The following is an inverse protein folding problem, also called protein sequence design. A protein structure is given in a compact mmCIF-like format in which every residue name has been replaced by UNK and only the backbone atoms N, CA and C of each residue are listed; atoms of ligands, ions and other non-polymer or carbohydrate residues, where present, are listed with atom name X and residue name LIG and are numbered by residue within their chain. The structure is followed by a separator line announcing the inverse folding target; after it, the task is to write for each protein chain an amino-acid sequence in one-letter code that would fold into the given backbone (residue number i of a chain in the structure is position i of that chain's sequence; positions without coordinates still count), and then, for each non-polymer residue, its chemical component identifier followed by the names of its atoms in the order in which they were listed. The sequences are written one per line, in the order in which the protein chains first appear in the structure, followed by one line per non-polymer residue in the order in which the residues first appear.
data_IF_371791860518
#
_entry.id   IF_371791860518
#
_cell.length_a   1.000
_cell.length_b   1.000
_cell.length_c   1.000
_cell.angle_alpha   90.00
_cell.angle_beta   90.00
_cell.angle_gamma   90.00
#
_symmetry.space_group_name_H-M   'P 1'
#
loop_
_entity.id
_entity.type
_entity.pdbx_description
1 polymer ?
#
# COMPACT_ATOMS: atom_id res chain seq x y z
N UNK A 1 6.57 -0.21 -0.64
CA UNK A 1 5.54 0.69 -1.06
C UNK A 1 4.60 0.05 -1.64
N UNK A 2 3.35 0.25 -1.68
CA UNK A 2 2.07 0.00 -2.31
C UNK A 2 1.25 1.18 -2.84
N UNK A 3 1.16 1.35 -4.25
CA UNK A 3 0.15 2.28 -4.83
C UNK A 3 -1.28 1.39 -5.92
N UNK A 4 -2.17 1.90 -5.21
CA UNK A 4 -3.31 1.60 -6.58
C UNK A 4 -3.64 3.06 -6.71
N UNK A 5 -4.25 2.95 -8.31
CA UNK A 5 -5.04 3.77 -8.54
C UNK A 5 -6.74 3.00 -8.56
N UNK A 6 -7.88 3.95 -7.86
CA UNK A 6 -8.84 3.35 -7.69
C UNK A 6 -9.72 3.64 -9.25
N UNK A 7 -11.05 2.40 -9.40
CA UNK A 7 -11.80 2.72 -10.83
C UNK A 7 -12.39 4.33 -9.97
N UNK A 8 -12.73 5.12 -11.43
CA UNK A 8 -12.76 6.45 -10.94
C UNK A 8 -14.18 6.57 -9.93
N UNK A 9 -13.79 7.67 -9.04
CA UNK A 9 -14.93 8.06 -7.88
C UNK A 9 -14.93 7.12 -7.07
N UNK A 10 -13.63 6.29 -6.67
CA UNK A 10 -14.09 5.08 -6.18
C UNK A 10 -12.80 5.62 -5.02
N UNK A 11 -12.27 6.26 -4.91
CA UNK A 11 -10.71 6.37 -4.12
C UNK A 11 -11.01 6.29 -2.83
N UNK A 12 -12.45 6.85 -2.07
CA UNK A 12 -12.32 6.54 -0.84
C UNK A 12 -12.35 5.26 -0.13
N UNK A 13 -13.47 4.61 -1.40
CA UNK A 13 -13.33 3.20 -1.08
C UNK A 13 -12.21 1.94 -0.94
N UNK A 14 -11.26 2.81 -1.87
CA UNK A 14 -9.84 1.97 -2.15
C UNK A 14 -8.92 2.46 -0.45
N UNK A 15 -9.21 3.62 -0.32
CA UNK A 15 -8.80 3.68 1.04
C UNK A 15 -9.50 3.14 2.40
N UNK A 16 -10.60 2.94 2.31
CA UNK A 16 -11.28 2.53 3.64
C UNK A 16 -10.75 0.85 3.57
N UNK A 17 -10.97 0.28 2.11
CA UNK A 17 -10.12 -0.61 1.80
C UNK A 17 -8.86 -0.76 2.38
N UNK A 18 -7.40 -0.30 1.84
CA UNK A 18 -6.22 -0.62 2.18
C UNK A 18 -6.34 -0.10 3.85
N UNK A 19 -6.78 0.43 4.43
CA UNK A 19 -7.02 1.05 5.87
C UNK A 19 -7.37 -0.70 6.68
N UNK A 20 -8.33 -1.29 6.06
CA UNK A 20 -8.52 -2.33 6.24
C UNK A 20 -7.68 -3.55 6.03
N UNK A 21 -6.62 -3.34 5.56
CA UNK A 21 -5.63 -4.55 5.22
C UNK A 21 -4.57 -4.51 6.55
N UNK A 22 -4.98 -3.25 7.72
CA UNK A 22 -3.85 -3.87 8.60
C UNK A 22 -3.62 -5.44 9.23
N UNK A 23 -4.66 -6.11 9.63
CA UNK A 23 -4.83 -7.14 9.98
C UNK A 23 -4.03 -8.72 9.06
N UNK A 24 -4.02 -7.95 7.66
CA UNK A 24 -3.58 -8.96 6.67
C UNK A 24 -2.40 -8.95 6.65
N UNK A 25 -1.16 -8.31 7.43
CA UNK A 25 0.03 -8.65 7.28
C UNK A 25 0.59 -9.25 8.39
N UNK A 26 1.01 -10.69 8.25
CA UNK A 26 1.43 -11.35 9.35
C UNK A 26 1.91 -11.37 10.05
N UNK A 27 3.24 -10.13 10.26
CA UNK A 27 3.78 -9.28 10.88
C UNK A 27 3.55 -7.19 11.03
N UNK A 28 3.42 -6.77 11.76
CA UNK A 28 3.53 -5.65 12.09
C UNK A 28 4.40 -4.39 11.26
N UNK A 29 4.44 -3.73 11.07
CA UNK A 29 5.19 -2.65 10.30
C UNK A 29 5.33 -1.89 11.49
N UNK A 30 7.03 -1.59 11.70
CA UNK A 30 7.27 -0.27 12.49
C UNK A 30 6.50 0.89 12.01
N UNK A 31 6.35 1.41 10.69
CA UNK A 31 5.53 2.50 10.31
C UNK A 31 4.92 1.91 9.18
N UNK A 32 3.52 2.09 9.61
CA UNK A 32 2.76 2.50 8.25
C UNK A 32 1.89 4.05 8.14
N UNK A 33 2.22 4.21 6.53
CA UNK A 33 1.56 6.02 6.21
C UNK A 33 0.73 5.05 5.09
N UNK A 34 -0.69 6.17 5.16
CA UNK A 34 -1.64 5.99 3.96
C UNK A 34 -2.20 7.59 3.42
N UNK A 35 -1.42 7.63 2.26
CA UNK A 35 -2.01 9.01 1.74
C UNK A 35 -2.78 9.01 0.39
N UNK A 36 -3.40 9.89 0.27
CA UNK A 36 -4.02 9.89 -0.87
C UNK A 36 -3.62 10.99 -2.11
N UNK A 37 -3.73 10.83 -3.26
CA UNK A 37 -2.96 11.48 -4.79
C UNK A 37 -3.99 11.35 -5.24
N UNK A 38 -3.98 12.23 -6.37
CA UNK A 38 -4.49 12.91 -7.56
C UNK A 38 -5.10 11.17 -8.22
N UNK A 39 -5.98 11.69 -9.34
CA UNK A 39 -6.64 10.33 -9.38
C UNK A 39 -7.33 9.15 -8.73
N UNK A 40 -8.15 9.51 -7.94
CA UNK A 40 -7.86 8.47 -6.57
C UNK A 40 -7.05 7.45 -6.74
N UNK A 41 -5.83 8.05 -5.99
CA UNK A 41 -4.72 7.31 -5.66
C UNK A 41 -5.06 6.94 -4.53
N UNK A 42 -4.26 5.66 -4.20
CA UNK A 42 -4.13 5.37 -2.49
C UNK A 42 -2.75 4.32 -2.54
N UNK A 43 -1.92 5.54 -1.41
CA UNK A 43 -0.38 5.23 -1.63
C UNK A 43 -0.09 4.75 -0.15
N UNK A 44 0.24 3.15 0.35
CA UNK A 44 0.84 2.86 1.34
C UNK A 44 2.09 2.77 1.77
N UNK A 45 2.68 3.24 2.75
CA UNK A 45 4.66 3.20 2.58
C UNK A 45 4.54 2.44 4.34
N UNK A 46 5.18 1.07 3.85
CA UNK A 46 5.44 0.71 5.01
C UNK A 46 7.04 0.25 5.22
N UNK A 47 7.05 0.41 6.57
CA UNK A 47 9.11 0.68 7.20
C UNK A 47 8.84 -0.70 7.97
N UNK A 48 9.55 -1.15 7.59
CA UNK A 48 10.28 -2.59 8.72
C UNK A 48 11.76 -2.48 9.23
N UNK A 49 11.98 -3.33 10.48
CA UNK A 49 13.19 -3.60 11.06
C UNK A 49 13.48 -4.68 10.22
N UNK A 50 14.28 -4.85 8.85
CA UNK A 50 14.51 -6.22 8.36
C UNK A 50 15.64 -5.90 7.09
N UNK A 51 16.34 -7.02 6.93
CA UNK A 51 17.40 -6.61 5.23
C UNK A 51 16.27 -6.61 4.69
N UNK A 52 17.19 -5.80 3.71
CA UNK A 52 16.23 -5.51 2.21
C UNK A 52 15.75 -6.10 1.45
N UNK A 53 16.63 -7.40 1.38
CA UNK A 53 15.76 -8.56 0.49
C UNK A 53 14.98 -9.19 1.24
N UNK A 54 15.02 -8.99 2.60
CA UNK A 54 14.01 -9.89 3.49
C UNK A 54 12.68 -10.23 2.83
N UNK A 55 11.84 -11.57 2.91
CA UNK A 55 10.57 -11.90 2.58
C UNK A 55 9.70 -11.46 3.45
N UNK A 56 8.52 -10.01 3.22
CA UNK A 56 7.90 -9.39 4.05
C UNK A 56 6.63 -9.34 3.48
N UNK A 57 5.47 -9.22 4.40
CA UNK A 57 4.16 -8.97 4.09
C UNK A 57 3.82 -7.76 3.66
N UNK A 58 3.43 -8.43 2.36
CA UNK A 58 2.39 -7.19 1.32
C UNK A 58 1.38 -6.95 1.52
N UNK A 59 0.44 -5.94 0.78
CA UNK A 59 -0.52 -5.25 0.76
C UNK A 59 -1.43 -6.53 -0.71
N UNK A 60 -2.66 -6.77 -0.11
CA UNK A 60 -2.79 -7.85 -1.55
C UNK A 60 -3.32 -6.87 -2.35
N UNK A 61 -3.73 -7.96 -3.51
CA UNK A 61 -4.53 -6.78 -4.83
C UNK A 61 -5.94 -6.47 -4.61
N UNK A 62 -6.43 -5.30 -4.35
CA UNK A 62 -8.09 -5.12 -4.47
C UNK A 62 -8.87 -5.86 -5.56
N UNK A 63 -10.14 -6.03 -5.36
CA UNK A 63 -10.94 -6.80 -6.44
C UNK A 63 -10.32 -5.80 -7.36
N UNK A 64 -10.93 -6.41 -9.08
CA UNK A 64 -11.15 -5.89 -10.23
C UNK A 64 -11.80 -4.92 -10.50
N UNK A 65 -13.38 -4.60 -9.55
CA UNK A 65 -14.16 -3.34 -9.24
C UNK A 65 -13.76 -2.17 -8.68
N UNK A 66 -12.25 -2.37 -7.89
CA UNK A 66 -12.17 -1.53 -7.00
C UNK A 66 -10.77 -0.82 -7.46
N UNK A 67 -9.94 -0.96 -7.97
CA UNK A 67 -8.67 -0.76 -8.95
C UNK A 67 -9.10 -0.61 -10.21
N UNK A 68 -8.49 0.72 -10.89
CA UNK A 68 -8.57 0.70 -12.28
C UNK A 68 -7.43 -0.38 -12.95
N UNK A 69 -6.42 -0.88 -12.35
CA UNK A 69 -5.45 -1.64 -13.08
C UNK A 69 -4.40 -2.24 -11.61
N UNK A 70 -3.59 -2.77 -12.21
CA UNK A 70 -2.98 -4.00 -11.05
C UNK A 70 -1.82 -3.00 -10.65
N UNK A 71 -1.83 -3.18 -9.06
CA UNK A 71 -0.88 -2.09 -8.08
C UNK A 71 0.87 -2.53 -8.28
N UNK A 72 1.62 -0.72 -7.88
CA UNK A 72 2.72 -1.08 -8.17
C UNK A 72 3.18 -1.01 -6.98
N UNK A 73 4.28 -2.27 -6.73
CA UNK A 73 5.30 -2.67 -5.56
C UNK A 73 6.74 -2.25 -5.95
N UNK A 74 6.98 -1.23 -4.84
CA UNK A 74 8.76 -0.74 -4.78
C UNK A 74 9.02 -0.97 -3.35
N UNK A 75 10.43 -0.97 -3.54
CA UNK A 75 11.80 -1.48 -2.09
C UNK A 75 12.26 -0.34 -2.47
N UNK A 76 12.56 0.36 -0.69
CA UNK A 76 12.89 1.19 -0.69
C UNK A 76 13.78 1.64 0.54
N UNK A 77 15.14 1.74 0.16
CA UNK A 77 16.14 2.52 1.75
C UNK A 77 15.92 3.85 1.73
N UNK A 78 16.12 3.97 3.34
CA UNK A 78 15.81 5.62 3.91
C UNK A 78 17.86 6.10 3.17
N UNK A 79 17.92 7.08 2.74
CA UNK A 79 19.07 8.05 2.59
C UNK A 79 19.02 8.88 3.33
N UNK A 80 19.79 9.51 4.53
CA UNK A 80 19.41 9.71 5.70
C UNK A 80 19.54 11.61 4.83
N UNK A 81 19.00 12.46 5.07
CA UNK A 81 19.36 13.83 5.02
C UNK A 81 20.69 14.27 4.24
#
# INVERSE_FOLDING_TARGET
MWEARAVEGRGDELLAWARAQVPALDAAPVRRETLRGPEDRVLVITWWDAEYDADLPELPEPDAGLAARAVHRWRFEVVGE
#
